data_IF_437729192201
#
_entry.id   IF_437729192201
#
_cell.length_a   1.000
_cell.length_b   1.000
_cell.length_c   1.000
_cell.angle_alpha   90.00
_cell.angle_beta   90.00
_cell.angle_gamma   90.00
#
_symmetry.space_group_name_H-M   'P 1'
#
loop_
_entity.id
_entity.type
_entity.pdbx_description
1 polymer ?
#
# COMPACT_ATOMS: atom_id res chain seq x y z
N UNK A 1 4.80 -67.41 -14.88
CA UNK A 1 5.16 -66.11 -13.53
C UNK A 1 5.30 -65.09 -14.43
N UNK A 2 4.15 -64.38 -14.58
CA UNK A 2 4.77 -63.02 -15.20
C UNK A 2 3.25 -61.99 -15.10
N UNK A 3 2.79 -62.05 -13.98
CA UNK A 3 1.89 -60.70 -13.31
C UNK A 3 2.16 -59.93 -12.15
N UNK A 4 3.54 -60.19 -11.53
CA UNK A 4 3.66 -59.37 -10.35
C UNK A 4 3.85 -58.20 -10.92
N UNK A 5 5.08 -58.04 -12.29
CA UNK A 5 5.29 -56.49 -12.49
C UNK A 5 4.15 -55.78 -13.02
N UNK A 6 3.17 -55.82 -13.52
CA UNK A 6 2.28 -55.10 -14.26
C UNK A 6 1.52 -54.37 -12.96
N UNK A 7 1.21 -55.13 -12.27
CA UNK A 7 0.77 -54.61 -10.57
C UNK A 7 1.34 -53.28 -10.24
N UNK A 8 2.88 -53.80 -10.12
CA UNK A 8 3.71 -52.89 -9.75
C UNK A 8 4.10 -51.54 -10.47
N UNK A 9 3.75 -51.69 -11.81
CA UNK A 9 3.71 -50.74 -12.57
C UNK A 9 3.08 -49.88 -12.86
N UNK A 10 1.78 -50.25 -12.10
CA UNK A 10 0.32 -49.88 -12.33
C UNK A 10 -0.03 -48.54 -10.69
N UNK A 11 0.99 -49.25 -9.64
CA UNK A 11 0.91 -49.13 -8.15
C UNK A 11 2.09 -47.53 -8.17
N UNK A 12 3.09 -48.10 -9.09
CA UNK A 12 3.75 -47.00 -9.09
C UNK A 12 3.42 -45.47 -10.32
N UNK A 13 2.74 -45.75 -11.07
CA UNK A 13 2.06 -45.20 -11.80
C UNK A 13 0.88 -44.06 -11.01
N UNK A 14 -0.02 -44.80 -10.46
CA UNK A 14 -0.52 -44.69 -9.77
C UNK A 14 0.05 -43.26 -8.22
N UNK A 15 1.28 -43.58 -7.94
CA UNK A 15 1.66 -42.93 -6.88
C UNK A 15 2.50 -42.00 -7.56
N UNK A 16 2.45 -41.65 -8.84
CA UNK A 16 3.95 -40.70 -9.58
C UNK A 16 2.31 -39.58 -9.96
N UNK A 17 1.17 -40.10 -10.31
CA UNK A 17 0.38 -39.25 -10.73
C UNK A 17 -0.44 -38.78 -9.63
N UNK A 18 -0.88 -39.18 -8.39
CA UNK A 18 -0.86 -38.38 -6.91
C UNK A 18 0.04 -37.27 -6.53
N UNK A 19 1.22 -37.39 -6.97
CA UNK A 19 2.07 -37.15 -6.20
C UNK A 19 2.96 -35.45 -7.54
N UNK A 20 2.59 -35.77 -8.41
CA UNK A 20 2.56 -35.10 -10.26
C UNK A 20 1.26 -33.68 -9.87
N UNK A 21 -0.14 -34.37 -9.63
CA UNK A 21 -1.04 -33.53 -9.04
C UNK A 21 -0.78 -32.09 -8.11
N UNK A 22 0.09 -32.70 -7.12
CA UNK A 22 0.34 -32.07 -5.89
C UNK A 22 1.35 -31.01 -6.35
N UNK A 23 2.65 -31.46 -7.08
CA UNK A 23 3.90 -30.71 -7.10
C UNK A 23 3.03 -29.56 -8.35
N UNK A 24 2.22 -29.24 -9.12
CA UNK A 24 1.93 -28.22 -10.07
C UNK A 24 1.60 -27.04 -9.31
N UNK A 25 0.92 -27.53 -8.24
CA UNK A 25 0.36 -25.71 -7.55
C UNK A 25 1.55 -25.47 -6.62
N UNK A 26 2.49 -26.16 -5.98
CA UNK A 26 3.20 -25.80 -4.90
C UNK A 26 3.96 -24.59 -5.27
N UNK A 27 3.49 -23.80 -4.81
CA UNK A 27 4.23 -22.23 -5.13
C UNK A 27 5.41 -22.01 -3.53
N UNK A 28 6.15 -21.21 -4.07
CA UNK A 28 7.72 -21.03 -3.37
C UNK A 28 7.58 -19.40 -3.38
N UNK A 29 7.93 -18.97 -1.52
CA UNK A 29 7.96 -17.44 -1.72
C UNK A 29 9.78 -17.56 -1.65
N UNK A 30 9.35 -15.95 -2.62
CA UNK A 30 10.73 -15.71 -3.47
C UNK A 30 11.64 -15.08 -2.36
N UNK A 31 10.81 -14.68 -0.62
CA UNK A 31 11.82 -13.79 0.28
C UNK A 31 12.16 -15.01 1.34
N UNK A 32 11.46 -15.91 1.95
CA UNK A 32 11.55 -16.79 2.94
C UNK A 32 11.78 -18.11 2.41
N UNK A 33 11.69 -18.54 1.08
CA UNK A 33 11.53 -20.10 0.56
C UNK A 33 10.96 -21.01 0.87
N UNK A 34 9.93 -20.47 2.03
CA UNK A 34 8.82 -21.16 2.27
C UNK A 34 8.13 -22.08 1.14
N UNK A 35 7.86 -23.05 1.10
CA UNK A 35 6.89 -23.80 -0.13
C UNK A 35 5.52 -23.84 0.43
N UNK A 36 5.01 -23.66 0.04
CA UNK A 36 2.82 -23.51 0.45
C UNK A 36 1.80 -24.04 -1.11
N UNK A 37 0.86 -24.05 -0.31
CA UNK A 37 -0.57 -24.55 -0.93
C UNK A 37 -1.60 -23.87 -0.96
N UNK A 38 -2.58 -24.05 -1.81
CA UNK A 38 -3.93 -23.03 -1.23
C UNK A 38 -3.86 -21.80 -1.34
N UNK A 39 -5.34 -21.32 -0.96
CA UNK A 39 -5.50 -20.05 -0.83
C UNK A 39 -4.83 -19.50 0.82
N UNK A 40 -3.55 -19.70 0.97
CA UNK A 40 -2.85 -18.66 1.63
C UNK A 40 -2.88 -17.29 1.17
N UNK A 41 -2.49 -16.03 2.00
CA UNK A 41 -2.09 -14.91 1.07
C UNK A 41 -0.61 -14.54 0.20
N UNK A 42 -0.96 -15.12 -1.00
CA UNK A 42 -0.19 -15.41 -1.89
C UNK A 42 -0.29 -14.10 -2.69
N UNK A 43 0.62 -13.57 -3.44
CA UNK A 43 0.66 -12.22 -4.38
C UNK A 43 1.51 -12.88 -5.38
N UNK A 44 1.22 -11.70 -6.46
CA UNK A 44 2.11 -11.66 -7.93
C UNK A 44 2.34 -10.36 -7.90
N UNK A 45 3.00 -10.08 -7.24
CA UNK A 45 3.29 -8.34 -7.60
C UNK A 45 4.09 -8.11 -8.78
N UNK A 46 3.90 -8.60 -9.47
CA UNK A 46 5.21 -8.37 -11.25
C UNK A 46 4.85 -9.73 -11.84
N UNK A 47 5.46 -9.28 -13.21
CA UNK A 47 4.92 -9.81 -14.12
C UNK A 47 6.38 -11.01 -14.36
N UNK A 48 7.05 -11.11 -13.42
CA UNK A 48 8.40 -11.81 -12.84
C UNK A 48 7.91 -13.55 -13.68
N UNK A 49 9.01 -14.44 -14.10
CA UNK A 49 8.42 -15.83 -14.42
C UNK A 49 9.16 -17.07 -13.51
N UNK A 50 8.19 -18.34 -12.97
CA UNK A 50 8.69 -19.51 -12.13
C UNK A 50 9.09 -19.02 -11.13
N UNK A 51 9.88 -19.28 -10.13
CA UNK A 51 10.06 -19.06 -8.48
C UNK A 51 9.70 -17.58 -8.25
N UNK A 52 10.20 -17.04 -9.00
CA UNK A 52 10.28 -15.28 -8.72
C UNK A 52 9.00 -14.76 -8.69
N UNK A 53 7.79 -15.46 -8.94
CA UNK A 53 7.00 -14.96 -9.59
C UNK A 53 5.75 -15.07 -8.24
N UNK A 54 5.83 -15.87 -7.45
CA UNK A 54 4.66 -15.96 -6.14
C UNK A 54 5.61 -15.86 -4.67
N UNK A 55 4.94 -15.03 -3.51
CA UNK A 55 5.31 -13.93 -2.68
C UNK A 55 4.15 -14.19 -1.82
N UNK A 56 4.61 -14.28 -0.43
CA UNK A 56 3.55 -14.10 0.73
C UNK A 56 3.23 -12.52 1.13
N UNK A 57 2.07 -11.96 1.04
CA UNK A 57 1.33 -10.85 0.94
C UNK A 57 2.51 -9.90 2.62
N UNK A 58 2.64 -10.82 3.56
CA UNK A 58 3.33 -10.34 4.48
C UNK A 58 4.98 -10.11 4.55
N UNK A 59 5.09 -11.04 3.48
CA UNK A 59 6.83 -10.77 3.60
C UNK A 59 7.04 -10.19 2.47
N UNK A 60 5.82 -9.80 1.26
CA UNK A 60 6.24 -8.55 0.41
C UNK A 60 5.96 -6.90 1.28
N UNK A 61 5.05 -6.96 2.37
CA UNK A 61 4.79 -5.78 2.97
C UNK A 61 5.82 -5.43 3.86
N UNK A 62 6.36 -6.83 4.14
CA UNK A 62 8.04 -6.56 5.19
C UNK A 62 8.95 -6.07 4.41
N UNK A 63 9.11 -6.57 3.17
CA UNK A 63 10.09 -6.27 2.27
C UNK A 63 9.81 -4.67 1.56
N UNK A 64 8.51 -4.03 1.12
CA UNK A 64 8.45 -3.09 0.85
C UNK A 64 8.96 -1.83 2.39
N UNK A 65 8.47 -2.28 3.61
CA UNK A 65 9.08 -1.65 4.12
C UNK A 65 10.50 -1.06 5.11
N UNK A 66 11.46 -2.32 4.15
CA UNK A 66 12.73 -2.05 4.51
C UNK A 66 13.27 -1.58 3.23
N UNK A 67 12.48 -1.33 1.91
CA UNK A 67 13.23 -1.19 0.30
C UNK A 67 13.00 0.23 0.15
N UNK A 68 14.39 1.02 -0.01
CA UNK A 68 14.19 1.97 -0.36
C UNK A 68 14.39 2.65 -2.20
N UNK A 69 13.90 3.46 -2.40
CA UNK A 69 13.93 4.35 -3.69
C UNK A 69 13.19 3.25 -4.74
N UNK A 70 13.39 3.10 -6.03
CA UNK A 70 12.99 2.83 -6.84
C UNK A 70 12.33 1.32 -6.87
N UNK A 71 13.04 1.00 -5.81
CA UNK A 71 12.64 -0.77 -5.83
C UNK A 71 11.23 -0.65 -4.95
N UNK A 72 10.55 0.52 -4.02
CA UNK A 72 9.23 0.47 -3.56
C UNK A 72 8.33 0.39 -4.45
N UNK A 73 8.99 0.66 -5.39
CA UNK A 73 7.80 1.51 -6.40
C UNK A 73 7.54 0.40 -7.46
N UNK A 74 9.08 -0.47 -7.89
CA UNK A 74 8.84 -1.43 -9.53
C UNK A 74 9.77 -2.65 -8.79
N UNK A 75 9.04 -3.73 -9.89
CA UNK A 75 10.26 -5.03 -9.16
C UNK A 75 11.85 -4.84 -10.28
N UNK A 76 12.99 -5.06 -9.30
CA UNK A 76 14.48 -4.89 -10.33
C UNK A 76 14.47 -5.49 -10.96
N UNK A 77 13.79 -6.53 -11.21
CA UNK A 77 14.16 -7.66 -12.17
C UNK A 77 13.39 -7.29 -13.82
N UNK A 78 12.29 -7.23 -13.69
CA UNK A 78 10.74 -6.93 -15.20
C UNK A 78 10.47 -5.68 -15.01
N UNK A 79 11.31 -4.68 -14.05
CA UNK A 79 10.83 -2.69 -14.29
C UNK A 79 9.53 -3.25 -14.25
N UNK A 80 8.54 -4.16 -14.11
CA UNK A 80 7.45 -3.69 -13.83
C UNK A 80 6.67 -2.75 -12.22
N UNK A 81 6.12 -1.60 -12.40
CA UNK A 81 5.05 -0.70 -11.13
C UNK A 81 3.98 -1.97 -10.59
N UNK A 82 4.31 -1.99 -9.19
CA UNK A 82 3.24 -2.03 -8.33
C UNK A 82 2.30 -1.92 -8.49
N UNK A 83 1.00 -2.37 -8.25
CA UNK A 83 -0.64 -1.53 -8.72
C UNK A 83 -0.95 -1.21 -6.92
N UNK A 84 -1.01 -0.81 -6.71
CA UNK A 84 -1.59 -0.26 -5.73
C UNK A 84 -2.74 0.09 -5.82
N UNK A 85 -3.78 0.05 -4.65
CA UNK A 85 -4.79 0.55 -4.30
C UNK A 85 -5.20 0.93 -2.81
N UNK A 86 -6.12 1.76 -2.72
CA UNK A 86 -6.14 2.61 -1.60
C UNK A 86 -7.69 1.68 -1.01
N UNK A 87 -7.39 0.75 0.41
CA UNK A 87 -9.15 0.33 0.59
C UNK A 87 -8.67 1.30 1.99
N UNK A 88 -10.46 1.23 2.14
CA UNK A 88 -10.53 2.01 2.96
C UNK A 88 -10.94 0.44 4.27
N UNK A 89 -10.38 0.99 5.35
CA UNK A 89 -10.28 -0.41 6.42
C UNK A 89 -11.24 -0.53 7.20
N UNK A 90 -11.82 -1.57 7.48
CA UNK A 90 -13.11 -2.07 7.96
C UNK A 90 -13.31 -1.45 9.92
N UNK A 91 -14.34 -0.89 10.05
CA UNK A 91 -14.52 0.42 10.76
C UNK A 91 -14.08 -0.32 12.53
N UNK A 92 -13.59 -1.48 12.79
CA UNK A 92 -13.24 -2.23 13.99
C UNK A 92 -11.80 -2.27 14.17
N UNK A 93 -10.91 -1.88 12.59
CA UNK A 93 -9.63 -1.20 12.92
C UNK A 93 -9.09 0.43 12.89
N UNK A 94 -9.78 0.92 12.51
CA UNK A 94 -10.01 2.69 12.25
C UNK A 94 -10.12 2.87 13.92
N UNK A 95 -8.11 3.44 13.97
CA UNK A 95 -7.80 4.20 15.16
C UNK A 95 -7.97 5.92 15.05
N UNK A 96 -8.20 6.44 16.10
CA UNK A 96 -8.12 7.86 16.21
C UNK A 96 -6.92 8.84 15.67
N UNK A 97 -6.84 9.66 14.70
CA UNK A 97 -5.29 9.64 14.28
C UNK A 97 -4.09 10.44 15.06
N UNK A 98 -3.17 9.82 15.39
CA UNK A 98 -1.87 10.59 16.23
C UNK A 98 -1.56 12.18 15.55
N UNK A 99 -2.73 12.92 15.98
CA UNK A 99 -2.33 14.54 15.56
C UNK A 99 -1.52 15.23 16.92
N UNK A 100 -0.26 14.72 16.88
CA UNK A 100 0.49 15.31 17.88
C UNK A 100 0.50 17.05 17.35
N UNK A 101 -0.71 17.52 18.00
CA UNK A 101 -0.62 19.37 17.56
C UNK A 101 0.13 19.66 18.79
N UNK A 102 1.06 20.35 18.24
CA UNK A 102 1.89 21.57 19.12
C UNK A 102 1.18 22.67 20.12
N UNK A 103 1.00 23.36 20.89
CA UNK A 103 0.09 24.69 20.79
C UNK A 103 0.40 25.66 20.05
N UNK A 104 1.75 25.39 19.51
CA UNK A 104 2.03 26.46 18.37
C UNK A 104 0.98 26.36 16.99
N UNK A 105 0.76 25.28 16.75
CA UNK A 105 -0.02 24.41 15.81
C UNK A 105 -1.35 25.00 16.39
N UNK A 106 -1.90 24.93 17.19
CA UNK A 106 -3.22 25.29 17.51
C UNK A 106 -3.22 26.45 17.43
N UNK A 107 -2.18 27.57 18.09
CA UNK A 107 -2.55 28.78 18.15
C UNK A 107 -2.38 29.48 16.64
N UNK A 108 -1.77 29.10 16.07
CA UNK A 108 -1.25 29.07 14.51
C UNK A 108 -2.61 28.50 13.47
N UNK A 109 -3.55 27.47 13.92
CA UNK A 109 -4.70 27.30 13.44
C UNK A 109 -5.61 28.19 14.10
N UNK A 110 -5.79 28.59 14.99
CA UNK A 110 -6.77 29.96 15.53
C UNK A 110 -6.53 31.28 14.58
N UNK A 111 -5.04 31.33 14.43
CA UNK A 111 -4.83 32.60 13.62
C UNK A 111 -5.24 32.42 12.20
N UNK A 112 -5.41 31.35 11.44
CA UNK A 112 -6.10 31.01 10.06
C UNK A 112 -7.55 30.85 10.30
N UNK A 113 -7.75 30.91 11.32
CA UNK A 113 -9.30 30.76 11.32
C UNK A 113 -10.03 32.20 11.52
N UNK A 114 -8.93 33.36 12.55
CA UNK A 114 -9.11 34.72 12.37
C UNK A 114 -9.19 35.72 11.30
N UNK A 115 -7.86 34.91 10.37
CA UNK A 115 -7.54 35.45 9.21
C UNK A 115 -8.52 34.85 8.24
N UNK A 116 -8.84 34.34 8.07
CA UNK A 116 -10.31 33.46 6.95
C UNK A 116 -11.70 34.36 7.30
N UNK A 117 -11.71 34.65 8.44
CA UNK A 117 -13.03 35.12 8.82
C UNK A 117 -13.19 36.57 8.39
N UNK A 118 -11.76 37.63 9.01
CA UNK A 118 -11.55 38.92 8.64
C UNK A 118 -11.43 38.98 7.20
N UNK A 119 -10.94 38.04 6.46
CA UNK A 119 -10.98 37.97 4.78
C UNK A 119 -12.07 38.53 4.23
N UNK A 120 -13.57 37.33 4.82
CA UNK A 120 -14.29 37.19 4.58
C UNK A 120 -15.06 38.30 4.92
N UNK A 121 -15.24 38.88 5.89
CA UNK A 121 -15.43 40.20 6.56
C UNK A 121 -15.44 41.07 5.29
N UNK A 122 -13.93 40.95 4.88
CA UNK A 122 -13.66 42.25 3.81
C UNK A 122 -14.16 41.85 3.01
N UNK A 123 -14.73 41.13 1.80
CA UNK A 123 -15.12 40.64 1.12
C UNK A 123 -17.08 41.10 1.16
N UNK A 124 -17.32 41.12 2.21
CA UNK A 124 -18.83 41.44 2.42
C UNK A 124 -18.71 42.73 2.93
N UNK A 125 -18.21 43.56 2.95
CA UNK A 125 -17.82 44.98 3.00
C UNK A 125 -17.22 45.52 2.08
N UNK A 126 -18.15 45.33 0.61
CA UNK A 126 -17.55 46.15 -1.29
C UNK A 126 -16.20 46.94 -1.05
N UNK A 127 -15.41 46.22 -0.64
CA UNK A 127 -14.19 46.71 -1.24
C UNK A 127 -13.18 45.76 -2.49
N UNK A 128 -12.45 46.90 -3.24
CA UNK A 128 -11.49 45.66 -4.09
C UNK A 128 -10.26 45.32 -3.49
N UNK A 129 -10.23 44.17 -2.87
CA UNK A 129 -9.29 43.52 -1.99
C UNK A 129 -8.46 43.65 -3.07
N UNK A 130 -6.57 44.58 -2.65
CA UNK A 130 -5.32 44.94 -3.58
C UNK A 130 -4.66 43.51 -3.42
N UNK A 131 -4.04 43.72 -5.02
CA UNK A 131 -3.48 42.50 -5.27
C UNK A 131 -2.46 42.04 -4.12
N UNK A 132 -1.83 42.44 -3.29
CA UNK A 132 -0.95 42.75 -2.54
C UNK A 132 -1.70 41.30 -1.42
N UNK A 133 -2.66 41.76 -0.58
CA UNK A 133 -3.69 40.64 0.24
C UNK A 133 -4.18 39.46 -0.62
N UNK A 134 -3.71 39.59 -1.64
CA UNK A 134 -4.36 37.56 -2.53
C UNK A 134 -2.86 37.36 -2.42
N UNK A 135 -1.52 38.31 -2.93
CA UNK A 135 -0.27 37.45 -2.31
C UNK A 135 -0.02 36.90 -1.46
N UNK A 136 -0.06 37.75 -0.44
CA UNK A 136 0.15 37.18 0.69
C UNK A 136 -0.22 36.44 1.68
N UNK A 137 -2.19 36.02 0.73
CA UNK A 137 -2.87 35.14 1.60
C UNK A 137 -1.87 33.65 0.92
N UNK A 138 -1.78 33.82 -0.52
CA UNK A 138 -1.39 32.65 -1.19
C UNK A 138 -0.27 32.19 -0.74
N UNK A 139 1.01 33.23 -0.09
CA UNK A 139 2.37 32.90 0.49
C UNK A 139 1.84 32.14 1.52
N UNK A 140 0.91 32.94 2.60
CA UNK A 140 0.80 32.10 3.66
C UNK A 140 0.43 30.59 3.63
N UNK A 141 -0.30 30.66 2.73
CA UNK A 141 -1.38 29.14 2.41
C UNK A 141 -0.17 27.96 1.85
N UNK A 142 0.85 28.53 0.92
CA UNK A 142 2.07 27.76 0.76
C UNK A 142 2.50 27.32 1.84
N UNK A 143 2.84 28.11 3.19
CA UNK A 143 3.87 27.78 4.10
C UNK A 143 3.20 26.85 5.02
N UNK A 144 2.01 27.11 4.99
CA UNK A 144 1.08 25.56 5.85
C UNK A 144 0.63 24.57 5.19
N UNK A 145 1.30 24.58 3.62
CA UNK A 145 0.63 23.15 3.01
C UNK A 145 1.44 22.09 4.07
N UNK A 146 3.00 22.23 3.94
CA UNK A 146 3.15 21.29 4.72
C UNK A 146 2.56 20.67 5.95
N UNK A 147 1.85 21.27 7.02
CA UNK A 147 1.22 21.29 7.74
C UNK A 147 -0.04 20.53 7.56
N UNK A 148 -0.55 20.93 6.41
CA UNK A 148 -2.06 20.61 6.14
C UNK A 148 -1.72 18.98 5.36
N UNK A 149 -0.67 18.88 4.65
CA UNK A 149 -0.11 17.29 4.28
C UNK A 149 -0.08 16.32 5.30
N UNK A 150 0.60 16.77 6.56
CA UNK A 150 1.14 16.01 7.71
C UNK A 150 -0.25 15.70 8.42
N UNK A 151 -1.13 16.46 8.60
CA UNK A 151 -2.30 16.32 9.11
C UNK A 151 -3.48 15.31 8.46
N UNK A 152 -3.56 15.85 6.83
CA UNK A 152 -4.37 14.98 5.97
C UNK A 152 -3.50 13.28 5.78
N UNK A 153 -2.09 13.64 6.11
CA UNK A 153 -1.78 11.79 5.42
C UNK A 153 -1.82 11.32 6.71
N UNK A 154 -1.98 11.72 8.06
CA UNK A 154 -2.36 11.26 9.50
C UNK A 154 -3.35 10.72 9.49
N UNK A 155 -4.83 11.84 9.33
CA UNK A 155 -6.01 11.34 9.09
C UNK A 155 -6.16 10.09 7.55
N UNK A 156 -5.63 10.50 6.89
CA UNK A 156 -5.42 9.52 5.72
C UNK A 156 -5.26 8.08 6.17
N UNK A 157 -3.93 7.97 7.02
CA UNK A 157 -3.44 6.45 7.56
C UNK A 157 -4.02 5.57 8.28
N UNK A 158 -5.05 6.60 9.63
CA UNK A 158 -6.15 5.68 10.37
C UNK A 158 -7.01 5.05 9.11
N UNK A 159 -7.89 5.65 8.50
CA UNK A 159 -8.89 5.28 7.52
C UNK A 159 -8.73 4.36 6.44
N UNK A 160 -7.12 4.53 5.81
CA UNK A 160 -7.31 4.01 4.55
C UNK A 160 -5.93 2.94 4.50
N UNK A 161 -5.52 1.81 4.23
CA UNK A 161 -4.97 0.93 4.21
C UNK A 161 -4.36 1.11 2.64
N UNK A 162 -2.93 0.64 2.47
CA UNK A 162 -2.42 0.64 0.82
C UNK A 162 -2.16 -0.60 0.76
N UNK A 163 -2.96 -1.38 -0.08
CA UNK A 163 -2.36 -2.47 -0.53
C UNK A 163 -1.89 -3.22 -1.73
N UNK A 164 -1.14 -4.04 -1.98
CA UNK A 164 -0.79 -4.25 -3.33
C UNK A 164 -1.68 -5.07 -3.91
N UNK A 165 -1.86 -4.94 -5.05
CA UNK A 165 -2.92 -6.08 -5.48
C UNK A 165 -2.12 -7.29 -6.90
N UNK A 166 -2.31 -8.19 -7.29
CA UNK A 166 -1.91 -8.66 -8.69
C UNK A 166 -1.43 -8.24 -9.30
N UNK A 167 -0.31 -8.84 -10.47
CA UNK A 167 0.11 -7.87 -11.39
C UNK A 167 -0.39 -9.22 -12.55
N UNK A 168 -2.08 -8.54 -13.12
CA UNK A 168 -2.89 -9.39 -14.03
C UNK A 168 -1.64 -9.36 -15.34
#
# INVERSE_FOLDING_TARGET
MRSSNWEIYKSFSKSIDADQFSRKDMKICRFCYVEGWGEIDWLRPCKCSGSMLWVHKQCFNSWLGKASGKSRIQCQICRFRYRKVLFLKPWKEWSLPDLHLSFIDILELLFDAFILYRMKFIHTINRPTSIVVKILRTSYIFHRFGFYVRAFSAVASSFFSVMIIDAV
#
